data_IF_499895844659
#
_entry.id   IF_499895844659
#
_cell.length_a   1.000
_cell.length_b   1.000
_cell.length_c   1.000
_cell.angle_alpha   90.00
_cell.angle_beta   90.00
_cell.angle_gamma   90.00
#
_symmetry.space_group_name_H-M   'P 1'
#
loop_
_entity.id
_entity.type
_entity.pdbx_description
1 polymer ?
#
# COMPACT_ATOMS: atom_id res chain seq x y z
N UNK A 1 -9.71 5.47 30.28
CA UNK A 1 -9.24 6.44 31.28
C UNK A 1 -9.18 7.79 30.74
N UNK A 2 -9.71 8.90 31.02
CA UNK A 2 -9.65 10.39 30.46
C UNK A 2 -8.57 10.64 30.76
N UNK A 3 -7.51 11.29 29.69
CA UNK A 3 -6.16 11.50 29.53
C UNK A 3 -6.54 13.36 28.82
N UNK A 4 -5.51 14.22 29.18
CA UNK A 4 -5.18 15.26 28.97
C UNK A 4 -4.13 15.29 28.72
N UNK A 5 -3.94 16.02 27.43
CA UNK A 5 -2.81 16.02 26.51
C UNK A 5 -2.67 17.07 25.96
N UNK A 6 -0.96 17.98 26.01
CA UNK A 6 -1.11 18.73 25.26
C UNK A 6 -0.83 19.06 23.77
N UNK A 7 -1.03 19.50 22.87
CA UNK A 7 -0.91 19.15 21.34
C UNK A 7 -0.72 20.73 21.05
N UNK A 8 0.52 20.93 20.06
CA UNK A 8 0.60 21.79 19.41
C UNK A 8 -0.04 22.00 18.30
N UNK A 9 -1.12 23.50 17.91
CA UNK A 9 -1.92 23.70 17.22
C UNK A 9 -1.84 23.56 16.41
N UNK A 10 -0.60 23.09 15.48
CA UNK A 10 -0.83 22.98 13.93
C UNK A 10 -0.90 21.53 13.91
N UNK A 11 -0.08 20.95 15.15
CA UNK A 11 -0.66 18.89 15.34
C UNK A 11 -2.06 18.95 15.17
N UNK A 12 -2.41 19.06 15.97
CA UNK A 12 -3.71 19.31 16.38
C UNK A 12 -4.95 19.45 15.03
N UNK A 13 -4.60 20.80 14.19
CA UNK A 13 -5.49 21.17 12.47
C UNK A 13 -5.14 19.75 11.77
N UNK A 14 -3.38 19.34 11.55
CA UNK A 14 -3.30 18.51 10.78
C UNK A 14 -4.19 16.85 11.14
N UNK A 15 -3.85 16.91 12.16
CA UNK A 15 -4.63 15.47 12.67
C UNK A 15 -5.88 15.69 12.95
N UNK A 16 -7.02 16.74 12.66
CA UNK A 16 -7.80 16.92 12.84
C UNK A 16 -8.68 16.88 10.95
N UNK A 17 -7.83 17.16 10.11
CA UNK A 17 -8.35 17.06 8.59
C UNK A 17 -7.88 15.85 8.66
N UNK A 18 -6.96 14.91 8.79
CA UNK A 18 -6.52 13.62 8.81
C UNK A 18 -7.54 12.68 8.96
N UNK A 19 -7.87 12.97 10.23
CA UNK A 19 -9.10 12.47 10.83
C UNK A 19 -10.28 12.14 9.92
N UNK A 20 -10.57 13.45 9.37
CA UNK A 20 -12.20 13.48 8.81
C UNK A 20 -11.59 13.05 7.29
N UNK A 21 -10.72 13.26 6.70
CA UNK A 21 -10.16 12.53 5.38
C UNK A 21 -10.49 11.06 5.68
N UNK A 22 -10.06 10.17 6.69
CA UNK A 22 -10.17 8.79 6.77
C UNK A 22 -11.44 8.35 7.18
N UNK A 23 -12.52 9.22 7.22
CA UNK A 23 -13.19 8.96 7.64
C UNK A 23 -13.83 8.80 9.37
N UNK A 24 -12.73 8.77 10.30
CA UNK A 24 -12.67 8.55 11.36
C UNK A 24 -12.41 9.29 12.29
N UNK A 25 -12.82 9.13 13.98
CA UNK A 25 -13.15 9.85 14.91
C UNK A 25 -11.15 10.64 15.21
N UNK A 26 -11.19 11.79 15.92
CA UNK A 26 -9.73 12.19 16.27
C UNK A 26 -9.30 11.11 17.50
N UNK A 27 -10.02 10.46 18.13
CA UNK A 27 -10.00 9.90 18.98
C UNK A 27 -9.22 8.79 18.88
N UNK A 28 -10.12 8.05 17.60
CA UNK A 28 -9.75 6.95 17.05
C UNK A 28 -8.27 6.70 16.19
N UNK A 29 -7.58 8.28 15.61
CA UNK A 29 -7.02 8.14 14.94
C UNK A 29 -5.58 8.26 16.03
N UNK A 30 -5.93 9.17 16.85
CA UNK A 30 -4.84 9.10 18.19
C UNK A 30 -4.84 7.62 18.69
N UNK A 31 -5.74 7.12 19.16
CA UNK A 31 -5.43 5.46 19.02
C UNK A 31 -4.64 4.71 18.58
N UNK A 32 -4.85 5.19 17.49
CA UNK A 32 -3.91 3.62 16.76
C UNK A 32 -2.60 4.37 16.41
N UNK A 33 -1.99 5.62 16.53
CA UNK A 33 -1.15 6.43 16.46
C UNK A 33 -0.09 5.50 18.00
N UNK A 34 -1.03 5.88 18.86
CA UNK A 34 -0.17 5.25 20.32
C UNK A 34 -0.19 3.81 20.01
N UNK A 35 -0.88 3.10 19.82
CA UNK A 35 -0.73 1.06 19.63
C UNK A 35 0.06 0.99 18.62
N UNK A 36 0.16 1.97 17.44
CA UNK A 36 1.32 1.54 16.46
C UNK A 36 2.97 2.02 16.66
N UNK A 37 3.00 3.03 17.58
CA UNK A 37 3.95 3.15 18.91
C UNK A 37 4.45 2.49 19.39
N UNK A 38 3.68 1.99 20.55
CA UNK A 38 3.81 0.53 21.20
C UNK A 38 4.11 -0.78 20.63
N UNK A 39 4.04 -1.13 19.66
CA UNK A 39 4.20 -1.95 18.89
C UNK A 39 5.58 -1.78 18.05
N UNK A 40 5.38 -0.64 17.20
CA UNK A 40 6.98 -0.37 16.84
C UNK A 40 8.20 -0.46 17.72
N UNK A 41 8.15 0.15 18.87
CA UNK A 41 8.67 -0.34 20.10
C UNK A 41 9.12 -1.82 20.16
N UNK A 42 7.96 -2.72 20.14
CA UNK A 42 8.61 -4.42 20.30
C UNK A 42 8.92 -4.54 19.13
N UNK A 43 8.97 -4.13 17.46
CA UNK A 43 9.38 -4.80 16.01
C UNK A 43 10.12 -4.14 16.17
N UNK A 44 11.71 -4.01 16.60
CA UNK A 44 12.55 -3.89 16.04
C UNK A 44 12.69 -4.29 14.05
N UNK A 45 12.27 -3.28 13.30
CA UNK A 45 12.56 -3.44 11.99
C UNK A 45 13.82 -4.04 11.48
N UNK A 46 14.54 -5.15 11.46
CA UNK A 46 15.50 -5.29 11.08
C UNK A 46 15.46 -5.50 9.26
N UNK A 47 16.31 -4.67 8.56
CA UNK A 47 15.94 -4.66 7.21
C UNK A 47 16.72 -5.78 6.68
N UNK A 48 15.68 -6.59 6.51
CA UNK A 48 15.66 -7.98 5.86
C UNK A 48 16.10 -7.73 4.30
N UNK A 49 17.57 -7.71 4.20
CA UNK A 49 17.75 -8.20 2.57
C UNK A 49 16.67 -9.26 1.74
N UNK A 50 15.78 -9.13 0.87
CA UNK A 50 15.17 -9.98 0.24
C UNK A 50 15.55 -9.56 -0.89
N UNK A 51 15.82 -10.69 -1.73
CA UNK A 51 16.34 -11.33 -2.98
C UNK A 51 14.92 -11.17 -3.81
N UNK A 52 15.59 -10.51 -4.75
CA UNK A 52 14.17 -10.57 -5.89
C UNK A 52 14.21 -11.55 -6.89
N UNK A 53 13.21 -11.78 -7.41
CA UNK A 53 11.92 -11.30 -7.49
C UNK A 53 11.10 -12.18 -6.34
N UNK A 54 10.30 -11.30 -5.40
CA UNK A 54 9.44 -11.38 -4.32
C UNK A 54 8.42 -12.63 -4.63
N UNK A 55 7.94 -12.45 -5.40
CA UNK A 55 7.16 -13.93 -6.04
C UNK A 55 8.17 -14.60 -6.96
N UNK A 56 8.37 -15.58 -7.16
CA UNK A 56 8.97 -16.43 -7.87
C UNK A 56 8.21 -16.86 -8.66
N UNK A 57 8.69 -16.86 -10.14
CA UNK A 57 7.92 -17.06 -11.53
C UNK A 57 7.78 -18.66 -11.60
N UNK A 58 6.87 -19.42 -12.32
CA UNK A 58 7.20 -21.11 -11.97
C UNK A 58 7.74 -21.32 -13.84
N UNK A 59 8.30 -20.28 -14.67
CA UNK A 59 8.87 -20.37 -15.59
C UNK A 59 9.92 -19.30 -15.88
N UNK A 60 10.96 -19.39 -14.98
CA UNK A 60 11.88 -17.93 -14.75
C UNK A 60 12.48 -18.05 -16.20
N UNK A 61 13.13 -16.69 -16.83
CA UNK A 61 13.41 -16.29 -17.55
C UNK A 61 13.01 -14.65 -18.32
N UNK A 62 13.89 -14.27 -18.94
CA UNK A 62 13.16 -13.37 -19.70
C UNK A 62 12.75 -13.58 -21.30
N UNK A 63 11.80 -13.07 -21.63
CA UNK A 63 10.78 -12.97 -23.01
C UNK A 63 11.35 -11.73 -23.65
N UNK A 64 11.93 -12.10 -25.20
CA UNK A 64 11.87 -10.84 -25.98
C UNK A 64 11.07 -10.52 -26.67
N UNK A 65 10.40 -9.76 -26.09
CA UNK A 65 8.92 -9.15 -26.59
C UNK A 65 9.55 -7.81 -27.95
N UNK A 66 9.05 -8.19 -28.96
CA UNK A 66 8.87 -6.89 -29.80
C UNK A 66 7.81 -6.49 -30.23
N UNK A 67 7.53 -5.44 -30.90
CA UNK A 67 6.17 -4.67 -30.76
C UNK A 67 5.36 -5.08 -31.75
N UNK A 68 5.59 -6.44 -32.85
CA UNK A 68 4.98 -6.79 -33.99
C UNK A 68 4.65 -8.19 -33.24
N UNK A 69 5.36 -8.64 -32.38
CA UNK A 69 4.25 -9.56 -31.42
C UNK A 69 3.64 -9.24 -30.17
N UNK A 70 3.51 -7.99 -29.78
CA UNK A 70 2.38 -7.28 -29.24
C UNK A 70 1.06 -7.37 -29.94
N UNK A 71 1.15 -6.19 -31.09
CA UNK A 71 -0.07 -6.58 -32.34
C UNK A 71 -0.54 -7.68 -32.46
N UNK A 72 -0.25 -8.47 -32.79
CA UNK A 72 -0.32 -9.98 -33.02
C UNK A 72 -0.86 -10.73 -31.73
N UNK A 73 -0.71 -10.32 -30.76
CA UNK A 73 -1.31 -10.65 -29.60
C UNK A 73 -2.65 -9.99 -29.25
N UNK A 74 -2.72 -8.76 -29.57
CA UNK A 74 -3.46 -8.02 -29.12
C UNK A 74 -4.64 -8.09 -30.38
N UNK A 75 -4.30 -8.45 -32.13
CA UNK A 75 -5.21 -8.78 -32.83
C UNK A 75 -5.87 -10.28 -32.51
N UNK A 76 -5.24 -10.90 -32.02
CA UNK A 76 -5.61 -12.17 -31.50
C UNK A 76 -6.98 -12.27 -30.07
N UNK A 77 -6.75 -11.34 -29.34
CA UNK A 77 -7.26 -11.29 -28.30
C UNK A 77 -8.70 -10.52 -28.90
N UNK A 78 -8.47 -9.75 -29.49
CA UNK A 78 -9.95 -8.79 -30.18
C UNK A 78 -11.18 -9.94 -30.87
N UNK A 79 -10.41 -11.10 -31.41
CA UNK A 79 -11.08 -12.16 -32.14
C UNK A 79 -12.32 -12.60 -31.48
N UNK A 80 -11.68 -12.58 -30.14
CA UNK A 80 -12.35 -13.68 -29.27
C UNK A 80 -13.68 -13.24 -28.27
N UNK A 81 -13.94 -11.53 -28.59
CA UNK A 81 -15.22 -11.06 -28.34
C UNK A 81 -16.18 -11.04 -29.39
N UNK A 82 -16.45 -11.28 -30.54
CA UNK A 82 -17.57 -11.92 -31.86
C UNK A 82 -18.01 -13.31 -31.99
N UNK A 83 -18.40 -14.07 -30.90
CA UNK A 83 -19.33 -15.24 -31.49
C UNK A 83 -20.24 -14.41 -30.10
N UNK A 84 -21.42 -14.23 -30.49
CA UNK A 84 -22.41 -14.43 -29.69
C UNK A 84 -23.31 -15.89 -30.32
#
# INVERSE_FOLDING_TARGET
MRTSIDLPDDLFRSAKALSSLRGVTLKTLITRAVERELESATVQFRPRRVEFPLVRSRRPGSVAVTSNMIADLLEKEEGIGLSS
#
